data_IF_775503415619
#
_entry.id   IF_775503415619
#
_cell.length_a   1.000
_cell.length_b   1.000
_cell.length_c   1.000
_cell.angle_alpha   90.00
_cell.angle_beta   90.00
_cell.angle_gamma   90.00
#
_symmetry.space_group_name_H-M   'P 1'
#
loop_
_entity.id
_entity.type
_entity.pdbx_description
1 polymer ?
#
# COMPACT_ATOMS: atom_id res chain seq x y z
N UNK A 1 0.11 -17.55 5.77
CA UNK A 1 -0.23 -16.46 4.73
C UNK A 1 -1.14 -15.79 5.94
N UNK A 2 -1.09 -14.33 6.45
CA UNK A 2 -2.01 -13.94 7.55
C UNK A 2 -3.04 -13.31 6.79
N UNK A 3 -4.24 -13.64 7.04
CA UNK A 3 -5.66 -13.52 6.98
C UNK A 3 -5.54 -11.84 6.15
N UNK A 4 -6.27 -11.85 4.50
CA UNK A 4 -6.35 -10.49 4.16
C UNK A 4 -7.42 -9.61 4.69
N UNK A 5 -7.37 -8.76 5.27
CA UNK A 5 -8.81 -7.84 5.31
C UNK A 5 -9.40 -7.57 3.79
N UNK A 6 -10.77 -8.03 3.95
CA UNK A 6 -11.51 -7.29 2.77
C UNK A 6 -12.45 -5.73 3.42
N UNK A 7 -11.97 -5.07 2.11
CA UNK A 7 -13.01 -4.15 2.39
C UNK A 7 -13.61 -3.47 1.25
N UNK A 8 -14.95 -2.83 1.32
CA UNK A 8 -15.41 -2.04 0.26
C UNK A 8 -14.74 -0.93 0.04
N UNK A 9 -14.30 -0.19 -1.07
CA UNK A 9 -13.70 1.37 -1.55
C UNK A 9 -15.01 1.81 -2.09
N UNK A 10 -14.91 2.93 -1.89
CA UNK A 10 -15.71 3.87 -2.76
C UNK A 10 -14.72 4.50 -3.64
N UNK A 11 -14.66 4.33 -4.92
CA UNK A 11 -13.88 5.20 -5.67
C UNK A 11 -14.63 5.75 -7.14
N UNK A 12 -13.88 7.11 -7.78
CA UNK A 12 -14.17 7.21 -8.55
C UNK A 12 -14.37 6.36 -10.24
N UNK A 13 -15.00 6.55 -10.79
CA UNK A 13 -14.67 5.35 -12.16
C UNK A 13 -13.20 5.85 -13.30
N UNK A 14 -13.31 7.52 -13.43
CA UNK A 14 -11.67 7.55 -13.63
C UNK A 14 -10.46 7.04 -13.13
N UNK A 15 -11.01 6.78 -11.79
CA UNK A 15 -9.54 6.78 -10.95
C UNK A 15 -9.62 5.01 -10.70
N UNK A 16 -10.47 4.14 -10.98
CA UNK A 16 -10.37 3.21 -11.07
C UNK A 16 -9.84 2.95 -12.82
N UNK A 17 -10.12 3.34 -13.47
CA UNK A 17 -9.97 2.98 -15.38
C UNK A 17 -8.36 3.41 -14.74
N UNK A 18 -8.00 4.44 -14.24
CA UNK A 18 -6.30 4.37 -14.64
C UNK A 18 -5.51 3.93 -13.76
N UNK A 19 -5.81 3.25 -12.59
CA UNK A 19 -4.95 1.76 -11.84
C UNK A 19 -5.57 0.50 -12.63
N UNK A 20 -6.28 0.18 -13.14
CA UNK A 20 -6.52 -0.93 -14.35
C UNK A 20 -5.66 -0.85 -15.41
N UNK A 21 -5.09 0.27 -16.11
CA UNK A 21 -4.44 0.27 -17.09
C UNK A 21 -3.00 0.37 -16.23
N UNK A 22 -2.71 1.10 -15.01
CA UNK A 22 -1.40 1.11 -14.22
C UNK A 22 -1.28 -0.54 -14.19
N UNK A 23 -1.85 -1.20 -13.61
CA UNK A 23 -2.08 -2.72 -13.11
C UNK A 23 -1.47 -3.38 -14.20
N UNK A 24 -2.23 -3.48 -15.60
CA UNK A 24 -1.98 -3.87 -16.58
C UNK A 24 -0.46 -3.72 -17.28
N UNK A 25 -0.21 -2.61 -17.01
CA UNK A 25 1.35 -2.30 -17.24
C UNK A 25 2.09 -2.51 -16.67
N UNK A 26 2.43 -3.22 -15.43
CA UNK A 26 3.07 -3.66 -14.40
C UNK A 26 2.58 -5.28 -14.38
N UNK A 27 2.03 -5.53 -15.30
CA UNK A 27 1.80 -7.20 -15.17
C UNK A 27 0.70 -7.77 -13.77
N UNK A 28 0.26 -6.70 -13.17
CA UNK A 28 -0.22 -6.86 -11.60
C UNK A 28 -1.61 -7.29 -11.63
N UNK A 29 -2.50 -7.71 -10.83
CA UNK A 29 -3.76 -8.00 -9.98
C UNK A 29 -4.43 -6.09 -9.48
N UNK A 30 -5.27 -5.77 -10.15
CA UNK A 30 -5.93 -4.34 -9.86
C UNK A 30 -5.42 -4.05 -8.10
N UNK A 31 -5.67 -5.09 -7.96
CA UNK A 31 -5.64 -5.31 -6.36
C UNK A 31 -4.58 -5.02 -5.41
N UNK A 32 -3.76 -5.82 -5.99
CA UNK A 32 -2.04 -5.93 -5.69
C UNK A 32 -1.33 -4.39 -6.42
N UNK A 33 -2.13 -3.61 -7.40
CA UNK A 33 -1.91 -2.43 -7.24
C UNK A 33 -2.26 -1.67 -6.00
N UNK A 34 -3.26 -1.70 -6.17
CA UNK A 34 -3.94 -0.64 -4.80
C UNK A 34 -2.84 -0.78 -3.27
N UNK A 35 -2.65 -2.44 -3.21
CA UNK A 35 -2.13 -2.92 -1.89
C UNK A 35 -0.74 -2.12 -1.78
N UNK A 36 0.14 -2.10 -2.74
CA UNK A 36 1.58 -1.80 -3.15
C UNK A 36 1.39 0.04 -3.03
N UNK A 37 0.36 0.60 -3.83
CA UNK A 37 0.22 1.80 -3.65
C UNK A 37 0.30 2.43 -1.77
N UNK A 38 -0.88 1.92 -1.68
CA UNK A 38 -1.53 1.89 0.10
C UNK A 38 0.01 1.83 1.06
N UNK A 39 0.49 1.16 0.54
CA UNK A 39 1.98 0.76 1.23
C UNK A 39 3.03 1.34 1.32
N UNK A 40 3.10 1.90 -0.05
CA UNK A 40 4.12 3.29 -0.29
C UNK A 40 3.67 4.16 0.19
N UNK A 41 2.31 4.56 0.35
CA UNK A 41 1.88 6.15 0.65
C UNK A 41 2.13 6.09 2.46
N UNK A 42 2.02 4.82 2.69
CA UNK A 42 2.17 4.93 4.52
C UNK A 42 3.68 4.79 4.87
N UNK A 43 4.47 3.98 3.80
CA UNK A 43 5.97 4.50 3.97
C UNK A 43 6.62 5.76 3.96
N UNK A 44 5.93 6.70 3.36
CA UNK A 44 6.56 8.22 2.57
C UNK A 44 5.72 8.75 3.60
N UNK A 45 4.83 8.51 4.39
CA UNK A 45 4.03 9.17 5.81
C UNK A 45 4.69 8.96 6.83
N UNK A 46 5.20 8.03 7.31
CA UNK A 46 5.79 7.31 8.48
C UNK A 46 7.07 6.76 8.59
N UNK A 47 7.85 6.96 7.35
CA UNK A 47 8.79 6.30 7.22
C UNK A 47 8.80 4.54 7.27
N UNK A 48 9.64 3.84 6.62
CA UNK A 48 9.81 2.78 6.04
C UNK A 48 9.65 1.19 7.11
N UNK A 49 8.91 0.58 7.94
CA UNK A 49 9.03 -0.15 8.50
C UNK A 49 10.17 -0.45 9.54
N UNK A 50 11.25 -0.46 8.34
CA UNK A 50 13.28 -0.68 8.79
C UNK A 50 13.14 0.52 9.79
N UNK A 51 12.99 1.31 9.38
CA UNK A 51 13.06 2.79 10.30
C UNK A 51 12.82 3.09 11.19
N UNK A 52 10.95 2.69 11.41
CA UNK A 52 10.46 3.15 12.54
C UNK A 52 10.69 1.67 13.58
N UNK A 53 10.87 0.57 13.56
CA UNK A 53 11.65 -0.43 14.28
C UNK A 53 12.56 -0.37 14.80
N UNK A 54 13.80 0.89 14.25
CA UNK A 54 14.74 0.89 14.84
C UNK A 54 14.87 1.86 15.81
N UNK A 55 13.73 3.32 15.33
CA UNK A 55 13.41 4.49 16.38
C UNK A 55 12.72 3.92 17.91
N UNK A 56 11.99 2.99 17.82
CA UNK A 56 11.29 2.30 18.89
C UNK A 56 12.10 1.32 20.14
N UNK A 57 13.04 0.60 19.20
CA UNK A 57 13.81 -0.17 20.08
C UNK A 57 15.28 1.30 20.41
N UNK A 58 15.26 2.09 19.90
CA UNK A 58 16.40 3.30 20.96
C UNK A 58 15.79 4.02 21.94
N UNK A 59 14.29 4.02 21.72
CA UNK A 59 13.83 5.43 22.96
C UNK A 59 13.29 4.04 24.08
N UNK A 60 13.54 3.16 24.09
CA UNK A 60 13.29 1.59 25.46
C UNK A 60 14.53 1.79 26.12
N UNK A 61 15.29 2.28 25.80
CA UNK A 61 17.15 2.31 26.68
C UNK A 61 16.87 3.62 27.57
#
# INVERSE_FOLDING_TARGET
>A
MAERKKLLLRISPSLWEELNRWAAREFRSVNGQIEFLLQRAVDERLGSPAKRKKEGDAEGL
#
